data_IF_583633009322
#
_entry.id   IF_583633009322
#
_cell.length_a   1.000
_cell.length_b   1.000
_cell.length_c   1.000
_cell.angle_alpha   90.00
_cell.angle_beta   90.00
_cell.angle_gamma   90.00
#
_symmetry.space_group_name_H-M   'P 1'
#
loop_
_entity.id
_entity.type
_entity.pdbx_description
1 polymer ?
#
# COMPACT_ATOMS: atom_id res chain seq x y z
N UNK A 1 -55.95 -59.79 17.66
CA UNK A 1 -55.36 -60.39 18.79
C UNK A 1 -54.05 -59.70 19.78
N UNK A 2 -54.30 -58.76 21.15
CA UNK A 2 -53.06 -58.85 21.88
C UNK A 2 -51.74 -58.45 21.31
N UNK A 3 -51.34 -57.37 21.97
CA UNK A 3 -51.33 -56.44 23.03
C UNK A 3 -49.53 -55.97 22.94
N UNK A 4 -49.67 -54.18 22.98
CA UNK A 4 -48.84 -53.87 23.93
C UNK A 4 -47.51 -54.43 23.96
N UNK A 5 -46.20 -53.73 23.71
CA UNK A 5 -45.88 -52.28 23.74
C UNK A 5 -44.69 -51.83 24.37
N UNK A 6 -43.44 -50.89 23.82
CA UNK A 6 -42.52 -51.33 25.04
C UNK A 6 -42.21 -49.29 24.68
N UNK A 7 -42.31 -48.63 25.92
CA UNK A 7 -41.98 -47.74 26.75
C UNK A 7 -40.79 -47.16 25.77
N UNK A 8 -41.05 -45.84 25.10
CA UNK A 8 -40.10 -44.57 25.31
C UNK A 8 -38.90 -44.18 26.31
N UNK A 9 -37.50 -45.02 25.67
CA UNK A 9 -36.57 -43.48 26.82
C UNK A 9 -35.87 -42.92 25.79
N UNK A 10 -36.02 -41.27 26.11
CA UNK A 10 -35.10 -40.71 25.36
C UNK A 10 -34.02 -40.70 26.04
N UNK A 11 -32.94 -41.25 25.35
CA UNK A 11 -31.57 -40.61 25.66
C UNK A 11 -31.10 -39.46 25.34
N UNK A 12 -30.85 -38.33 25.47
CA UNK A 12 -30.32 -37.15 25.41
C UNK A 12 -28.90 -37.52 24.89
N UNK A 13 -28.29 -37.33 24.32
CA UNK A 13 -26.91 -37.72 23.61
C UNK A 13 -26.38 -36.49 22.99
N UNK A 14 -26.81 -35.36 23.54
CA UNK A 14 -25.81 -33.77 22.84
C UNK A 14 -24.79 -33.88 23.52
N UNK A 15 -23.55 -34.86 22.51
CA UNK A 15 -22.07 -34.45 23.05
C UNK A 15 -21.72 -32.91 21.76
N UNK A 16 -21.67 -32.29 22.88
CA UNK A 16 -21.13 -31.04 22.79
C UNK A 16 -19.32 -31.42 22.66
N UNK A 17 -19.48 -30.93 20.51
CA UNK A 17 -17.93 -30.92 20.70
C UNK A 17 -17.44 -30.06 20.81
N UNK A 18 -16.72 -29.88 21.89
CA UNK A 18 -15.81 -28.25 22.43
C UNK A 18 -14.84 -28.47 21.67
N UNK A 19 -15.17 -27.08 20.61
CA UNK A 19 -14.26 -26.38 19.69
C UNK A 19 -13.22 -26.48 20.30
N UNK A 20 -11.74 -26.07 20.60
CA UNK A 20 -11.04 -25.71 20.44
C UNK A 20 -11.27 -23.96 20.68
N UNK A 21 -11.18 -23.45 21.99
CA UNK A 21 -11.57 -21.92 22.27
C UNK A 21 -9.62 -21.28 21.53
N UNK A 22 -9.77 -21.22 20.91
CA UNK A 22 -8.63 -20.42 20.11
C UNK A 22 -8.84 -19.14 19.82
N UNK A 23 -8.29 -18.29 20.76
CA UNK A 23 -9.09 -16.74 20.47
C UNK A 23 -9.07 -16.74 18.83
N UNK A 24 -10.58 -16.23 18.32
CA UNK A 24 -10.76 -16.45 16.66
C UNK A 24 -9.72 -15.37 15.67
N UNK A 25 -8.52 -14.68 16.61
CA UNK A 25 -7.77 -13.96 15.43
C UNK A 25 -7.08 -13.94 15.54
N UNK A 26 -5.95 -14.58 15.21
CA UNK A 26 -4.25 -14.23 14.85
C UNK A 26 -4.47 -13.24 13.78
N UNK A 27 -4.17 -12.17 13.64
CA UNK A 27 -3.79 -10.76 13.10
C UNK A 27 -2.01 -11.13 12.49
N UNK A 28 -2.08 -11.52 11.50
CA UNK A 28 -0.56 -12.23 11.28
C UNK A 28 0.09 -10.30 10.03
N UNK A 29 0.20 -9.63 11.15
CA UNK A 29 0.68 -8.86 10.47
C UNK A 29 2.45 -8.47 9.47
N UNK A 30 1.63 -8.12 7.89
CA UNK A 30 2.43 -8.21 6.80
C UNK A 30 3.90 -6.95 6.71
N UNK A 31 5.08 -7.55 6.99
CA UNK A 31 6.28 -6.52 7.35
C UNK A 31 7.06 -7.18 5.72
N UNK A 32 7.35 -6.00 5.09
CA UNK A 32 7.96 -6.17 3.38
C UNK A 32 9.34 -5.59 4.33
N UNK A 33 10.37 -5.78 4.12
CA UNK A 33 11.75 -5.58 3.84
C UNK A 33 11.79 -4.25 2.96
N UNK A 34 11.36 -3.55 2.92
CA UNK A 34 11.90 -2.38 1.71
C UNK A 34 13.40 -2.45 1.24
N UNK A 35 13.32 -2.04 0.23
CA UNK A 35 14.63 -1.46 -0.48
C UNK A 35 14.87 0.12 0.32
N UNK A 36 16.31 0.30 0.87
CA UNK A 36 16.38 1.48 1.01
C UNK A 36 17.03 2.42 0.63
N UNK A 37 17.04 3.50 0.23
CA UNK A 37 17.93 4.51 -0.97
C UNK A 37 18.56 5.79 0.45
N UNK A 38 20.18 5.88 0.25
CA UNK A 38 20.29 6.71 0.24
C UNK A 38 20.70 8.37 0.69
N UNK A 39 20.18 8.16 -0.64
CA UNK A 39 19.93 9.46 -1.43
C UNK A 39 18.58 9.29 -2.10
N UNK A 40 18.07 10.74 -2.66
CA UNK A 40 17.45 10.67 -3.70
C UNK A 40 17.99 10.04 -4.95
N UNK A 41 19.51 10.75 -5.04
CA UNK A 41 19.78 10.36 -6.24
C UNK A 41 20.33 8.23 -7.25
N UNK A 42 20.20 7.82 -5.72
CA UNK A 42 20.20 6.65 -5.44
C UNK A 42 19.00 5.46 -6.04
N UNK A 43 17.79 6.74 -5.09
CA UNK A 43 16.44 5.69 -5.63
C UNK A 43 16.22 6.71 -7.27
N UNK A 44 16.75 7.62 -7.77
CA UNK A 44 16.26 8.16 -9.64
C UNK A 44 17.49 7.27 -10.17
N UNK A 45 18.50 6.65 -9.56
CA UNK A 45 19.19 5.62 -10.14
C UNK A 45 18.25 4.38 -10.88
N UNK A 46 17.70 3.65 -9.53
CA UNK A 46 16.48 2.15 -9.72
C UNK A 46 15.70 2.48 -9.96
N UNK A 47 15.07 3.91 -10.45
CA UNK A 47 13.45 4.07 -10.60
C UNK A 47 13.17 3.94 -11.84
N UNK A 48 12.34 3.39 -12.65
CA UNK A 48 12.02 3.43 -14.21
C UNK A 48 12.00 4.93 -14.78
N UNK A 49 11.14 5.46 -13.99
CA UNK A 49 11.02 6.72 -14.50
C UNK A 49 11.18 7.59 -13.05
N UNK A 50 10.90 8.98 -13.64
CA UNK A 50 11.03 10.14 -12.18
C UNK A 50 10.26 11.02 -13.09
N UNK A 51 8.94 11.75 -12.62
CA UNK A 51 8.00 12.32 -12.96
C UNK A 51 7.88 13.72 -11.55
N UNK A 52 8.33 14.84 -12.29
CA UNK A 52 7.80 16.26 -11.78
C UNK A 52 6.56 16.50 -11.93
N UNK A 53 5.54 17.17 -10.46
CA UNK A 53 4.09 17.37 -10.77
C UNK A 53 3.86 17.40 -9.88
N UNK A 54 2.10 17.47 -9.61
CA UNK A 54 0.87 17.55 -8.69
C UNK A 54 0.77 16.49 -8.25
N UNK A 55 -0.01 15.55 -6.89
CA UNK A 55 -0.65 15.28 -6.24
C UNK A 55 -2.16 15.87 -6.38
N UNK A 56 -3.15 15.23 -7.19
CA UNK A 56 -4.20 15.48 -7.35
C UNK A 56 -5.72 15.27 -6.36
N UNK A 57 -5.77 14.12 -6.51
CA UNK A 57 -6.74 13.00 -5.70
C UNK A 57 -6.23 12.00 -5.76
N UNK A 58 -6.90 11.03 -4.59
CA UNK A 58 -7.16 9.73 -4.09
C UNK A 58 -8.14 9.22 -4.96
N UNK A 59 -7.79 8.65 -5.98
CA UNK A 59 -8.77 7.90 -7.09
C UNK A 59 -9.33 6.90 -6.33
N UNK A 60 -8.61 6.13 -5.48
CA UNK A 60 -8.96 4.96 -4.98
C UNK A 60 -8.34 4.00 -4.49
N UNK A 61 -8.41 2.68 -4.39
CA UNK A 61 -7.30 1.02 -3.65
C UNK A 61 -7.51 0.25 -4.11
N UNK A 62 -6.15 -0.61 -4.06
CA UNK A 62 -5.92 -1.63 -4.48
C UNK A 62 -5.39 -2.34 -3.08
N UNK A 63 -5.21 -3.72 -3.70
CA UNK A 63 -4.26 -4.97 -2.74
C UNK A 63 -2.99 -4.94 -3.41
N UNK A 64 -1.75 -4.44 -2.36
CA UNK A 64 -0.46 -4.95 -2.91
C UNK A 64 0.38 -5.96 -1.45
N UNK A 65 0.55 -6.89 -1.76
CA UNK A 65 0.63 -8.37 -0.88
C UNK A 65 0.15 -8.30 0.00
N UNK A 66 -1.37 -8.95 0.13
CA UNK A 66 -2.31 -8.69 0.87
C UNK A 66 -2.50 -7.71 1.79
N UNK A 67 -2.04 -6.30 1.62
CA UNK A 67 -2.30 -4.96 2.28
C UNK A 67 -3.05 -4.18 1.46
N UNK A 68 -3.52 -3.06 2.09
CA UNK A 68 -4.87 -2.29 1.30
C UNK A 68 -3.45 -1.22 0.92
N UNK A 69 -3.61 -0.95 -0.58
CA UNK A 69 -2.84 0.38 -1.48
C UNK A 69 -3.33 1.30 -1.98
N UNK A 70 -3.44 2.96 -1.53
CA UNK A 70 -3.84 3.66 -2.09
C UNK A 70 -3.65 4.09 -3.20
N UNK A 71 -4.50 4.27 -4.78
CA UNK A 71 -4.25 4.98 -6.14
C UNK A 71 -4.25 6.31 -5.82
N UNK A 72 -3.03 7.13 -6.62
CA UNK A 72 -2.94 8.79 -6.37
C UNK A 72 -3.30 9.03 -7.75
N UNK A 73 -4.16 10.26 -8.27
CA UNK A 73 -4.03 10.69 -9.59
C UNK A 73 -2.52 11.74 -9.33
N UNK A 74 -1.71 11.43 -10.43
CA UNK A 74 -0.72 12.32 -10.70
C UNK A 74 -0.59 13.17 -11.74
N UNK A 75 -0.90 14.69 -11.92
CA UNK A 75 -0.67 15.69 -12.72
C UNK A 75 0.60 15.73 -13.47
N UNK A 76 1.55 15.16 -14.08
CA UNK A 76 2.71 15.15 -14.99
C UNK A 76 3.45 16.86 -15.43
N UNK A 77 3.90 17.72 -14.84
CA UNK A 77 4.72 18.97 -15.76
C UNK A 77 5.80 18.53 -16.45
N UNK A 78 6.82 17.13 -15.99
CA UNK A 78 7.89 16.77 -16.64
C UNK A 78 8.16 15.51 -16.35
N UNK A 79 8.47 15.07 -17.31
CA UNK A 79 9.41 13.65 -16.92
C UNK A 79 10.90 13.84 -16.84
N UNK A 80 11.72 13.71 -16.05
CA UNK A 80 13.20 14.34 -15.40
C UNK A 80 13.37 12.97 -15.86
N UNK A 81 13.48 11.57 -15.90
CA UNK A 81 13.80 10.60 -16.20
C UNK A 81 12.57 9.37 -16.96
N UNK A 82 12.63 8.74 -17.83
CA UNK A 82 11.82 7.85 -18.17
C UNK A 82 10.79 8.35 -19.29
N UNK A 83 9.11 8.28 -19.34
CA UNK A 83 8.24 9.04 -19.96
C UNK A 83 6.95 8.35 -19.92
N UNK A 84 6.08 8.89 -19.83
CA UNK A 84 4.57 8.21 -20.01
C UNK A 84 3.70 9.82 -20.35
N UNK A 85 2.21 9.28 -19.79
CA UNK A 85 1.54 10.36 -20.07
C UNK A 85 1.45 11.71 -18.97
N UNK A 86 0.70 12.78 -19.65
CA UNK A 86 0.47 14.13 -18.73
C UNK A 86 -0.42 13.62 -17.50
N UNK A 87 -1.17 12.81 -17.30
CA UNK A 87 -1.72 12.49 -15.87
C UNK A 87 -1.90 10.67 -15.98
N UNK A 88 -1.14 10.64 -14.73
CA UNK A 88 -0.79 8.98 -14.35
C UNK A 88 -1.40 8.78 -13.17
N UNK A 89 -2.24 7.58 -13.09
CA UNK A 89 -2.51 6.80 -11.79
C UNK A 89 -1.61 6.18 -10.86
N UNK A 90 -0.61 6.69 -10.17
CA UNK A 90 0.31 5.94 -9.15
C UNK A 90 -0.20 5.21 -8.09
N UNK A 91 0.03 3.92 -8.12
CA UNK A 91 -0.05 2.93 -6.74
C UNK A 91 0.66 3.59 -5.78
N UNK A 92 0.07 3.91 -4.48
CA UNK A 92 1.46 4.51 -3.26
C UNK A 92 1.56 2.99 -2.41
N UNK A 93 2.62 2.66 -2.56
CA UNK A 93 3.24 1.56 -1.73
C UNK A 93 3.19 1.61 -0.41
N UNK A 94 2.34 0.41 0.18
CA UNK A 94 1.49 0.77 1.47
C UNK A 94 2.87 0.73 2.52
N UNK A 95 3.40 1.62 3.59
CA UNK A 95 4.19 1.18 4.73
C UNK A 95 3.62 -0.15 5.22
N UNK A 96 4.61 -0.95 5.52
CA UNK A 96 4.17 -2.46 6.56
C UNK A 96 4.80 -2.18 7.76
N UNK A 97 4.30 -3.35 8.73
CA UNK A 97 4.95 -3.55 10.24
C UNK A 97 3.82 -2.64 10.79
N UNK A 98 2.41 -2.47 11.21
CA UNK A 98 1.68 -1.60 11.89
C UNK A 98 1.59 -0.06 11.04
N UNK A 99 2.55 0.14 10.55
CA UNK A 99 2.51 1.36 10.09
C UNK A 99 1.40 1.83 8.23
N UNK A 100 0.91 2.26 8.80
CA UNK A 100 -0.71 2.71 7.88
C UNK A 100 -0.44 4.61 6.88
N UNK A 101 0.65 5.20 7.51
CA UNK A 101 1.07 5.94 6.54
C UNK A 101 1.39 6.26 4.77
N UNK A 102 0.39 6.82 3.85
CA UNK A 102 0.83 7.25 3.06
C UNK A 102 1.69 8.54 2.55
N UNK A 103 3.17 8.17 2.12
CA UNK A 103 3.62 9.32 1.74
C UNK A 103 2.97 10.26 0.92
N UNK A 104 1.96 9.99 -0.22
CA UNK A 104 1.29 10.44 -0.91
C UNK A 104 0.33 11.54 -0.51
N UNK A 105 -0.36 11.10 0.66
CA UNK A 105 -1.45 12.06 1.53
C UNK A 105 -1.12 13.09 1.68
N UNK A 106 0.53 13.44 1.97
CA UNK A 106 1.20 14.62 2.61
C UNK A 106 0.94 15.96 1.63
N UNK A 107 0.62 15.91 0.23
CA UNK A 107 0.97 16.60 -0.60
C UNK A 107 -0.63 17.15 -1.52
N UNK A 108 -0.68 17.76 -1.68
CA UNK A 108 -2.03 18.46 -2.91
C UNK A 108 -1.69 19.04 -3.97
N UNK A 109 -2.61 19.41 -4.88
CA UNK A 109 -2.52 20.20 -5.80
C UNK A 109 -1.66 21.30 -6.39
N UNK A 110 -1.41 22.03 -5.30
CA UNK A 110 -0.51 23.51 -5.45
C UNK A 110 1.16 22.60 -5.47
N UNK A 111 1.37 21.35 -4.84
CA UNK A 111 2.74 21.23 -4.32
C UNK A 111 3.28 20.99 -5.31
N UNK A 112 4.74 21.01 -5.78
CA UNK A 112 5.27 20.65 -6.66
C UNK A 112 6.06 19.15 -5.96
N UNK A 113 6.15 18.17 -6.59
CA UNK A 113 6.59 16.85 -6.07
C UNK A 113 7.74 16.37 -7.10
N UNK A 114 8.82 15.58 -7.10
CA UNK A 114 9.14 14.66 -7.57
C UNK A 114 8.95 12.77 -7.13
N UNK A 115 8.12 12.48 -7.86
CA UNK A 115 8.07 10.87 -7.88
C UNK A 115 9.10 10.11 -8.31
N UNK A 116 9.27 9.28 -7.67
CA UNK A 116 10.61 7.97 -7.92
C UNK A 116 9.32 6.77 -8.86
N UNK A 117 9.41 6.10 -9.47
CA UNK A 117 8.19 5.51 -10.05
C UNK A 117 8.84 4.04 -10.95
N UNK A 118 8.07 2.61 -10.20
CA UNK A 118 8.18 1.73 -11.12
C UNK A 118 7.39 1.49 -12.01
N UNK A 119 7.72 0.62 -13.25
CA UNK A 119 6.53 0.35 -14.25
C UNK A 119 6.08 -1.27 -14.07
N UNK A 120 4.90 -1.40 -13.64
CA UNK A 120 4.63 -2.51 -13.61
C UNK A 120 3.32 -2.82 -14.85
N UNK A 121 3.12 -4.35 -14.60
CA UNK A 121 1.89 -4.46 -16.04
C UNK A 121 0.98 -3.94 -16.18
N UNK A 122 0.45 -3.39 -14.78
CA UNK A 122 -0.57 -2.51 -14.17
C UNK A 122 -0.69 -0.82 -14.36
N UNK A 123 0.67 -0.38 -14.69
CA UNK A 123 1.11 1.00 -14.34
C UNK A 123 1.86 1.06 -13.76
N UNK A 124 2.15 2.42 -13.01
CA UNK A 124 2.99 3.09 -12.30
C UNK A 124 2.72 2.63 -10.82
N UNK A 125 3.87 2.54 -10.17
CA UNK A 125 3.80 2.36 -8.95
C UNK A 125 4.76 3.04 -8.03
N UNK A 126 4.79 3.55 -6.20
CA UNK A 126 6.08 4.21 -6.05
C UNK A 126 7.03 3.07 -6.05
N UNK A 127 8.31 3.62 -5.60
CA UNK A 127 9.64 2.79 -5.81
C UNK A 127 9.73 2.17 -4.45
N UNK A 128 9.47 2.60 -3.24
CA UNK A 128 9.29 2.24 -2.16
C UNK A 128 8.20 3.30 -1.10
N UNK A 129 7.81 2.48 0.18
CA UNK A 129 6.80 3.27 0.47
C UNK A 129 6.94 5.11 1.18
N UNK A 130 8.14 4.81 1.25
CA UNK A 130 9.18 6.22 2.43
C UNK A 130 9.32 7.39 1.12
N UNK A 131 9.95 6.20 -0.22
CA UNK A 131 11.02 7.39 -0.85
C UNK A 131 10.48 7.41 -2.18
N UNK A 132 8.82 7.19 -2.38
CA UNK A 132 8.63 7.00 -3.61
C UNK A 132 7.99 8.58 -4.01
N UNK A 133 7.72 9.62 -3.17
CA UNK A 133 7.99 11.07 -3.42
C UNK A 133 8.34 12.04 -2.46
N UNK A 134 8.34 13.16 -3.00
CA UNK A 134 8.93 14.52 -2.15
C UNK A 134 9.00 15.56 -2.74
N UNK A 135 9.19 16.47 -1.96
CA UNK A 135 9.10 17.61 -2.67
C UNK A 135 10.03 18.10 -3.47
N UNK A 136 9.67 19.17 -4.77
CA UNK A 136 10.94 19.49 -5.72
C UNK A 136 11.55 20.47 -5.04
N UNK A 137 12.75 20.48 -5.60
CA UNK A 137 13.89 21.82 -4.88
C UNK A 137 14.20 22.37 -6.59
N UNK A 138 13.80 23.53 -6.87
CA UNK A 138 13.90 24.47 -8.29
C UNK A 138 13.11 23.28 -9.29
N UNK A 139 11.95 22.68 -9.14
CA UNK A 139 11.54 21.82 -9.87
C UNK A 139 12.61 20.39 -10.63
N UNK A 140 13.39 20.21 -9.45
CA UNK A 140 14.32 19.26 -9.59
C UNK A 140 14.09 18.24 -8.65
N UNK A 141 14.72 17.28 -8.38
CA UNK A 141 15.72 16.01 -7.74
C UNK A 141 16.54 16.83 -6.24
N UNK A 142 15.59 16.66 -5.68
CA UNK A 142 16.54 17.42 -4.39
C UNK A 142 17.94 16.42 -4.26
N UNK A 143 18.74 17.46 -3.22
CA UNK A 143 20.04 16.68 -3.36
C UNK A 143 20.43 15.75 -2.02
N UNK A 144 19.38 15.86 -0.84
CA UNK A 144 19.44 15.40 -0.65
C UNK A 144 17.81 15.00 0.45
N UNK A 145 16.87 13.55 0.96
CA UNK A 145 16.01 13.29 1.26
C UNK A 145 15.89 14.64 2.69
N UNK A 146 14.56 14.36 2.93
CA UNK A 146 14.02 15.81 3.96
C UNK A 146 14.56 14.90 5.20
N UNK A 147 14.17 15.59 6.25
CA UNK A 147 14.60 14.92 7.80
C UNK A 147 13.49 13.87 8.38
N UNK A 148 11.62 14.72 7.80
CA UNK A 148 11.10 14.19 8.09
C UNK A 148 10.49 12.68 7.52
N UNK A 149 11.00 12.38 6.29
CA UNK A 149 10.73 11.26 5.82
C UNK A 149 10.01 9.92 6.29
N UNK A 150 10.18 9.33 7.84
CA UNK A 150 10.01 8.61 7.88
C UNK A 150 8.82 8.70 9.02
N UNK A 151 8.30 10.01 9.15
CA UNK A 151 7.26 10.43 10.18
C UNK A 151 6.13 10.09 10.03
#
# INVERSE_FOLDING_TARGET
MLRRGSAAIALLGTLALGGCSAPPFVTTNTCIDWVYFETPADAAADADAIALGSVTEQRGSTQYEGMAANIWTVEVTEWLKGGGEGSIDVVSLPRSCDDTGDSMSQFGPDDSVVLFLRSTENGWEGITPWQQVTAAEDDTIPDSWPDDLYE
#
